data_IF_731520225017
#
_entry.id   IF_731520225017
#
_cell.length_a   1.000
_cell.length_b   1.000
_cell.length_c   1.000
_cell.angle_alpha   90.00
_cell.angle_beta   90.00
_cell.angle_gamma   90.00
#
_symmetry.space_group_name_H-M   'P 1'
#
loop_
_entity.id
_entity.type
_entity.pdbx_description
1 polymer ?
#
# COMPACT_ATOMS: atom_id res chain seq x y z
N UNK A 1 -0.17 -18.98 26.57
CA UNK A 1 -1.02 -18.33 27.20
C UNK A 1 -0.86 -16.91 26.84
N UNK A 2 -2.22 -16.99 25.89
CA UNK A 2 -2.66 -14.95 26.02
C UNK A 2 -4.12 -15.41 25.18
N UNK A 3 -5.05 -14.99 26.31
CA UNK A 3 -6.23 -15.69 25.75
C UNK A 3 -6.89 -14.33 24.98
N UNK A 4 -7.20 -14.51 24.02
CA UNK A 4 -7.31 -13.60 22.79
C UNK A 4 -9.27 -13.96 22.72
N UNK A 5 -9.60 -12.75 23.40
CA UNK A 5 -11.43 -12.32 24.05
C UNK A 5 -11.99 -12.42 22.81
N UNK A 6 -12.73 -13.33 22.41
CA UNK A 6 -13.74 -13.32 21.55
C UNK A 6 -14.53 -12.61 22.16
N UNK A 7 -14.95 -11.20 21.95
CA UNK A 7 -16.24 -10.37 22.47
C UNK A 7 -17.11 -10.86 21.39
N UNK A 8 -18.23 -11.46 22.39
CA UNK A 8 -19.40 -11.81 21.72
C UNK A 8 -20.25 -10.60 21.26
N UNK A 9 -20.56 -10.35 20.19
CA UNK A 9 -21.94 -9.53 19.54
C UNK A 9 -22.89 -9.66 20.98
N UNK A 10 -23.45 -7.80 21.83
CA UNK A 10 -24.23 -7.91 22.22
C UNK A 10 -25.60 -8.08 21.60
N UNK A 11 -26.53 -7.52 22.08
CA UNK A 11 -28.04 -8.05 21.46
C UNK A 11 -28.51 -6.90 20.60
N UNK A 12 -27.80 -5.98 19.99
CA UNK A 12 -28.51 -4.86 19.03
C UNK A 12 -28.40 -5.44 17.63
N UNK A 13 -29.09 -6.30 17.32
CA UNK A 13 -29.56 -7.10 15.72
C UNK A 13 -29.52 -5.86 15.10
N UNK A 14 -28.99 -4.75 14.94
CA UNK A 14 -28.89 -4.03 13.58
C UNK A 14 -28.38 -4.74 11.87
N UNK A 15 -29.10 -5.34 11.11
CA UNK A 15 -28.81 -6.08 10.24
C UNK A 15 -28.02 -5.03 9.30
N UNK A 16 -26.66 -4.23 9.77
CA UNK A 16 -25.75 -3.73 8.97
C UNK A 16 -24.68 -4.54 9.18
N UNK A 17 -24.23 -4.43 7.37
CA UNK A 17 -23.59 -5.17 6.95
C UNK A 17 -21.81 -4.77 7.13
N UNK A 18 -21.11 -5.59 8.08
CA UNK A 18 -19.95 -5.63 7.91
C UNK A 18 -19.06 -4.83 7.10
N UNK A 19 -18.76 -3.75 7.08
CA UNK A 19 -17.73 -3.19 6.07
C UNK A 19 -16.61 -3.04 6.37
N UNK A 20 -15.66 -3.71 5.62
CA UNK A 20 -13.94 -3.77 5.26
C UNK A 20 -13.22 -2.29 5.60
N UNK A 21 -12.45 -2.34 6.69
CA UNK A 21 -12.29 -0.93 6.76
C UNK A 21 -10.74 -0.61 6.01
N UNK A 22 -9.83 -1.88 6.43
CA UNK A 22 -8.65 -2.46 6.37
C UNK A 22 -8.15 -3.90 5.71
N UNK A 23 -7.80 -3.85 4.72
CA UNK A 23 -6.87 -5.29 4.25
C UNK A 23 -5.40 -5.22 4.88
N UNK A 24 -5.50 -6.29 5.31
CA UNK A 24 -4.11 -6.49 6.11
C UNK A 24 -2.68 -7.56 5.06
N UNK A 25 -3.36 -7.43 4.46
CA UNK A 25 -2.43 -7.68 3.00
C UNK A 25 -1.29 -6.70 3.21
N UNK A 26 0.33 -7.46 3.29
CA UNK A 26 1.18 -6.49 3.16
C UNK A 26 1.07 -5.13 4.07
N UNK A 27 0.12 -5.19 5.37
CA UNK A 27 0.49 -4.09 5.90
C UNK A 27 1.37 -4.76 7.64
N UNK A 28 2.24 -3.65 7.04
CA UNK A 28 2.89 -4.06 8.74
C UNK A 28 2.32 -4.25 10.00
N UNK A 29 2.49 -5.35 10.98
CA UNK A 29 1.68 -5.42 12.14
C UNK A 29 1.65 -3.57 13.02
N UNK A 30 2.33 -2.88 13.11
CA UNK A 30 2.87 -1.03 13.36
C UNK A 30 1.39 -0.61 12.75
N UNK A 31 1.42 -0.82 11.53
CA UNK A 31 0.57 -0.22 10.76
C UNK A 31 -0.90 -0.41 11.09
N UNK A 32 -0.97 -2.21 11.75
CA UNK A 32 -2.30 -2.65 12.38
C UNK A 32 -2.95 -2.15 13.53
N UNK A 33 -1.68 -1.88 14.66
CA UNK A 33 -1.45 -1.46 15.49
C UNK A 33 -2.27 0.31 15.57
N UNK A 34 -1.40 0.69 15.03
CA UNK A 34 -2.25 2.36 14.88
C UNK A 34 -3.38 2.55 14.21
N UNK A 35 -4.12 1.94 13.53
CA UNK A 35 -5.10 1.49 13.05
C UNK A 35 -6.12 1.26 14.27
N UNK A 36 -5.91 -0.02 14.95
CA UNK A 36 -6.26 0.00 16.01
C UNK A 36 -6.54 1.06 17.28
N UNK A 37 -5.71 1.33 17.29
CA UNK A 37 -5.32 2.95 18.24
C UNK A 37 -6.37 3.99 17.94
N UNK A 38 -6.50 4.60 16.60
CA UNK A 38 -7.36 5.50 16.25
C UNK A 38 -8.67 4.97 16.09
N UNK A 39 -9.04 3.36 15.84
CA UNK A 39 -10.44 3.04 15.87
C UNK A 39 -11.33 3.07 17.38
N UNK A 40 -9.97 2.86 18.41
CA UNK A 40 -10.18 3.03 19.86
C UNK A 40 -10.66 4.16 20.01
N UNK A 41 -9.94 5.41 19.90
CA UNK A 41 -10.23 6.95 20.20
C UNK A 41 -11.52 7.27 19.96
N UNK A 42 -11.84 6.71 18.40
CA UNK A 42 -13.00 7.33 17.83
C UNK A 42 -14.08 6.65 18.53
N UNK A 43 -14.27 5.43 19.44
CA UNK A 43 -15.57 4.56 20.00
C UNK A 43 -16.42 3.80 19.04
N UNK A 44 -15.36 3.40 18.04
CA UNK A 44 -15.62 2.52 16.69
C UNK A 44 -15.67 0.91 17.35
N UNK A 45 -16.00 0.24 16.58
CA UNK A 45 -15.93 -1.47 17.09
C UNK A 45 -15.83 -1.66 15.47
N UNK A 46 -14.42 -2.35 15.94
CA UNK A 46 -13.60 -3.23 15.06
C UNK A 46 -13.39 -4.42 15.16
N UNK A 47 -13.88 -5.76 14.40
CA UNK A 47 -12.99 -6.92 14.50
C UNK A 47 -12.22 -7.29 13.55
N UNK A 48 -11.27 -7.89 13.73
CA UNK A 48 -10.24 -8.68 12.94
C UNK A 48 -10.67 -10.18 12.48
N UNK A 49 -10.35 -10.26 11.38
CA UNK A 49 -10.56 -12.04 10.79
C UNK A 49 -9.21 -12.42 10.64
N UNK A 50 -8.80 -13.65 11.10
CA UNK A 50 -7.52 -14.23 10.77
C UNK A 50 -6.87 -14.47 9.71
N UNK A 51 -5.11 -14.17 9.22
CA UNK A 51 -4.72 -14.62 7.88
C UNK A 51 -5.35 -16.00 8.21
N UNK A 52 -5.55 -16.59 6.84
CA UNK A 52 -6.08 -18.30 6.53
C UNK A 52 -4.61 -18.82 6.67
N UNK A 53 -4.06 -19.97 6.99
CA UNK A 53 -2.99 -20.85 7.25
C UNK A 53 -2.54 -21.09 5.96
N UNK A 54 -3.29 -21.32 4.53
CA UNK A 54 -2.96 -20.90 3.38
C UNK A 54 -2.72 -19.87 2.39
N UNK A 55 -2.80 -19.26 3.52
CA UNK A 55 -2.32 -18.06 2.91
C UNK A 55 -3.23 -16.81 1.75
N UNK A 56 -4.35 -17.13 1.60
CA UNK A 56 -5.22 -17.14 0.57
C UNK A 56 -6.00 -15.61 0.98
N UNK A 57 -6.33 -15.51 2.39
CA UNK A 57 -6.56 -14.26 2.88
C UNK A 57 -5.90 -14.07 4.01
N UNK A 58 -5.06 -12.58 3.80
CA UNK A 58 -4.25 -12.08 4.56
C UNK A 58 -4.70 -11.21 6.22
N UNK A 59 -5.98 -11.59 6.36
CA UNK A 59 -7.32 -10.88 7.41
C UNK A 59 -7.68 -9.83 6.94
N UNK A 60 -8.16 -9.08 7.62
CA UNK A 60 -8.70 -7.52 7.38
C UNK A 60 -9.54 -7.32 9.17
N UNK A 61 -9.66 -5.73 9.41
CA UNK A 61 -10.00 -4.92 10.35
C UNK A 61 -11.49 -4.73 9.28
N UNK A 62 -13.02 -5.05 10.05
CA UNK A 62 -14.06 -5.27 9.71
C UNK A 62 -14.91 -4.08 10.83
N UNK A 63 -15.51 -3.58 10.17
CA UNK A 63 -16.37 -2.48 11.24
C UNK A 63 -17.79 -3.39 11.24
N UNK A 64 -18.08 -3.44 12.74
CA UNK A 64 -19.14 -4.24 13.21
C UNK A 64 -20.15 -3.55 12.71
N UNK A 65 -20.60 -1.93 12.63
CA UNK A 65 -21.53 -1.30 12.40
C UNK A 65 -21.77 -0.79 11.10
N UNK A 66 -23.01 -0.29 10.46
CA UNK A 66 -22.64 0.52 8.95
C UNK A 66 -22.32 1.79 9.50
N UNK A 67 -23.19 2.53 10.78
CA UNK A 67 -23.51 3.43 11.01
C UNK A 67 -22.34 3.52 11.53
N UNK A 68 -21.02 3.26 12.14
CA UNK A 68 -20.33 3.42 12.68
C UNK A 68 -19.34 3.64 11.52
N UNK A 69 -19.30 3.83 10.23
CA UNK A 69 -18.58 3.57 8.61
C UNK A 69 -18.50 4.70 8.29
N UNK A 70 -19.09 6.31 8.35
CA UNK A 70 -18.87 7.36 8.06
C UNK A 70 -17.39 7.91 9.31
N UNK A 71 -17.94 7.68 10.58
CA UNK A 71 -16.94 8.47 11.38
C UNK A 71 -15.37 7.34 10.94
N UNK A 72 -15.48 6.44 10.52
CA UNK A 72 -14.50 5.61 10.88
C UNK A 72 -13.56 5.79 9.60
N UNK A 73 -14.82 6.43 8.95
CA UNK A 73 -13.51 6.56 7.25
C UNK A 73 -13.22 7.65 7.55
N UNK A 74 -13.48 8.62 7.97
CA UNK A 74 -13.29 10.56 8.68
C UNK A 74 -12.05 10.36 8.94
N UNK A 75 -11.90 9.24 10.17
CA UNK A 75 -10.61 9.58 11.07
C UNK A 75 -9.38 8.44 10.03
N UNK A 76 -9.65 7.51 8.88
CA UNK A 76 -8.82 7.23 8.36
C UNK A 76 -8.20 7.96 7.19
N UNK A 77 -9.28 8.68 6.86
CA UNK A 77 -8.71 10.18 5.34
C UNK A 77 -7.81 10.72 6.07
N UNK A 78 -8.46 11.14 7.14
CA UNK A 78 -7.63 12.07 7.91
C UNK A 78 -6.13 11.43 8.10
N UNK A 79 -6.26 9.89 8.37
CA UNK A 79 -4.70 9.43 8.58
C UNK A 79 -3.95 9.68 7.39
N UNK A 80 -4.63 8.36 6.41
CA UNK A 80 -3.87 9.05 5.11
C UNK A 80 -3.39 10.29 4.53
N UNK A 81 -3.87 10.98 4.80
CA UNK A 81 -3.92 12.58 4.62
C UNK A 81 -2.57 12.63 4.93
N UNK A 82 -2.36 12.89 6.87
CA UNK A 82 -1.09 12.72 7.24
C UNK A 82 0.00 12.26 6.98
N UNK A 83 0.29 11.08 6.07
CA UNK A 83 1.09 10.06 5.98
C UNK A 83 1.36 10.52 4.86
N UNK A 84 0.40 10.70 3.62
CA UNK A 84 0.80 11.31 2.45
C UNK A 84 1.67 12.92 2.13
N UNK A 85 0.98 13.86 3.39
CA UNK A 85 1.70 14.60 3.48
C UNK A 85 2.83 14.41 4.18
N UNK A 86 3.69 13.74 5.22
CA UNK A 86 5.45 13.09 5.43
C UNK A 86 5.42 12.69 4.30
N UNK A 87 5.14 11.90 3.37
CA UNK A 87 5.32 11.13 2.12
C UNK A 87 6.17 12.38 1.31
N UNK A 88 5.25 13.61 0.85
CA UNK A 88 5.38 14.45 -0.03
C UNK A 88 6.45 15.49 0.53
N UNK A 89 6.20 15.64 1.46
CA UNK A 89 7.03 16.33 2.34
C UNK A 89 9.04 16.20 2.33
N UNK A 90 8.94 14.94 2.67
CA UNK A 90 9.92 13.92 2.21
C UNK A 90 10.53 13.57 0.60
N UNK A 91 9.67 13.59 -0.41
CA UNK A 91 9.58 14.02 -1.89
C UNK A 91 10.22 15.19 -1.91
N UNK A 92 9.95 16.10 -0.97
CA UNK A 92 10.41 17.80 -1.74
C UNK A 92 11.21 18.27 -1.00
N UNK A 93 11.98 17.36 0.13
CA UNK A 93 13.26 17.43 0.58
C UNK A 93 14.24 16.72 -0.01
N UNK A 94 14.16 15.25 -0.38
CA UNK A 94 14.67 14.58 -1.43
C UNK A 94 15.41 15.27 -2.88
N UNK A 95 13.90 15.71 -3.41
CA UNK A 95 14.30 16.97 -4.33
C UNK A 95 14.74 18.11 -4.67
N UNK A 96 14.69 18.67 -3.43
CA UNK A 96 15.49 20.09 -2.54
C UNK A 96 16.88 19.69 -2.28
N UNK A 97 17.23 18.68 -2.19
CA UNK A 97 19.01 17.88 -1.61
C UNK A 97 19.53 17.50 -2.87
N UNK A 98 18.76 17.19 -3.84
CA UNK A 98 18.97 16.90 -5.31
C UNK A 98 19.72 15.28 -5.14
N UNK A 99 18.77 14.77 -4.83
CA UNK A 99 19.00 13.02 -4.58
C UNK A 99 17.86 12.28 -4.69
N UNK A 100 16.69 13.11 -5.64
CA UNK A 100 16.16 12.30 -5.98
C UNK A 100 16.43 11.41 -6.81
N UNK A 101 16.65 9.95 -7.22
CA UNK A 101 16.88 9.28 -7.95
C UNK A 101 16.16 9.41 -9.56
N UNK A 102 16.49 10.55 -9.98
CA UNK A 102 15.92 11.04 -11.21
C UNK A 102 17.18 10.04 -11.96
N UNK A 103 16.68 9.83 -13.46
CA UNK A 103 17.00 9.29 -14.74
C UNK A 103 18.00 10.08 -14.76
N UNK A 104 18.25 11.50 -14.78
CA UNK A 104 19.18 12.73 -14.72
C UNK A 104 20.55 12.58 -13.64
N UNK A 105 20.52 12.30 -12.47
CA UNK A 105 21.28 11.68 -11.66
C UNK A 105 22.29 10.68 -11.99
N UNK A 106 21.68 9.25 -12.65
CA UNK A 106 22.50 8.63 -12.61
C UNK A 106 22.93 8.88 -14.50
N UNK A 107 22.11 9.30 -15.16
CA UNK A 107 22.94 9.83 -16.67
C UNK A 107 24.72 11.05 -16.04
N UNK A 108 24.30 11.66 -14.52
CA UNK A 108 25.22 12.34 -14.56
C UNK A 108 26.53 11.99 -14.08
N UNK A 109 26.49 11.08 -13.15
CA UNK A 109 27.11 9.65 -12.42
C UNK A 109 27.35 8.93 -13.11
N UNK A 110 27.29 8.24 -13.91
CA UNK A 110 27.78 7.15 -14.73
C UNK A 110 27.46 7.17 -16.30
N UNK A 111 28.05 8.39 -16.98
CA UNK A 111 27.38 8.51 -18.46
C UNK A 111 27.39 7.50 -19.57
N UNK A 112 28.76 6.62 -19.23
CA UNK A 112 29.30 5.28 -19.85
C UNK A 112 28.67 4.12 -19.66
N UNK A 113 27.90 3.99 -18.40
CA UNK A 113 27.06 2.45 -18.43
C UNK A 113 25.92 2.83 -19.50
N UNK A 114 25.16 4.10 -18.98
CA UNK A 114 23.81 4.13 -19.66
C UNK A 114 24.10 4.00 -21.21
N UNK A 115 25.05 4.70 -21.67
CA UNK A 115 25.76 4.24 -23.08
C UNK A 115 25.64 3.28 -23.43
N UNK A 116 26.23 2.46 -22.88
CA UNK A 116 26.51 0.76 -23.10
C UNK A 116 25.42 0.46 -23.09
N UNK A 117 24.44 0.43 -21.77
CA UNK A 117 23.11 0.01 -22.06
C UNK A 117 22.50 0.70 -23.12
N UNK A 118 22.29 1.64 -23.55
CA UNK A 118 21.42 1.93 -24.89
C UNK A 118 21.87 1.05 -25.85
N UNK A 119 23.23 0.89 -26.15
CA UNK A 119 23.53 0.61 -27.17
C UNK A 119 23.48 -1.25 -27.02
N UNK A 120 23.57 -1.71 -26.42
CA UNK A 120 23.13 -2.76 -26.10
C UNK A 120 21.72 -3.47 -26.04
N UNK A 121 20.73 -2.18 -25.61
CA UNK A 121 19.11 -2.32 -26.05
C UNK A 121 19.07 -2.31 -27.68
N UNK A 122 20.01 -1.34 -28.13
CA UNK A 122 19.80 -1.18 -29.51
C UNK A 122 19.96 -2.09 -30.76
N UNK A 123 20.95 -2.81 -29.84
CA UNK A 123 21.62 -4.45 -30.78
C UNK A 123 20.69 -5.50 -30.45
N UNK A 124 19.93 -5.27 -29.42
CA UNK A 124 18.77 -6.62 -29.28
C UNK A 124 17.75 -6.24 -30.05
N UNK A 125 17.29 -4.96 -30.25
CA UNK A 125 15.96 -5.02 -30.44
C UNK A 125 16.04 -4.58 -31.69
N UNK A 126 17.42 -4.43 -32.49
CA UNK A 126 18.22 -4.23 -33.99
C UNK A 126 17.81 -6.03 -34.34
N UNK A 127 18.85 -6.77 -33.10
CA UNK A 127 19.07 -8.13 -33.72
C UNK A 127 17.36 -9.34 -33.89
N UNK A 128 16.40 -8.59 -32.95
CA UNK A 128 15.08 -8.97 -32.83
C UNK A 128 14.26 -8.37 -34.40
N UNK A 129 14.63 -6.99 -34.54
CA UNK A 129 13.81 -6.79 -35.56
C UNK A 129 14.36 -6.93 -37.35
N UNK A 130 15.51 -7.53 -36.96
CA UNK A 130 16.27 -7.64 -38.54
C UNK A 130 15.31 -8.66 -39.22
N UNK A 131 14.72 -9.76 -38.68
CA UNK A 131 14.60 -11.00 -39.05
C UNK A 131 12.90 -10.56 -39.66
N UNK A 132 11.99 -9.26 -38.69
CA UNK A 132 10.78 -9.24 -39.33
C UNK A 132 10.88 -7.73 -40.39
N UNK A 133 12.36 -7.08 -40.51
CA UNK A 133 12.31 -6.13 -41.63
C UNK A 133 12.78 -6.62 -43.22
N UNK A 134 13.49 -7.88 -42.66
CA UNK A 134 13.96 -8.98 -43.97
C UNK A 134 13.25 -9.80 -44.65
N UNK A 135 11.96 -10.04 -43.63
CA UNK A 135 10.88 -10.87 -44.16
C UNK A 135 9.55 -10.04 -44.49
N UNK A 136 9.68 -9.05 -44.83
CA UNK A 136 8.75 -7.88 -44.86
C UNK A 136 9.30 -7.28 -46.65
N UNK A 137 10.45 -8.05 -47.22
CA UNK A 137 10.32 -7.56 -49.05
C UNK A 137 10.53 -8.77 -49.55
#
# INVERSE_FOLDING_TARGET
>A
MKKGGIIAPGPRYHRAMAKLLLNLRNVPDEEADEVRALMREHGVQIYETRPSNWGISAGGLWLSDDADYPPAKAAMDAYQAQRGAIARAQRQEELAAGTAETFGALLRRRPLFVLVTLIGMLLVASLVLLPFLLLRG
#
